data_IF_860149465226
#
_entry.id   IF_860149465226
#
_cell.length_a   1.000
_cell.length_b   1.000
_cell.length_c   1.000
_cell.angle_alpha   90.00
_cell.angle_beta   90.00
_cell.angle_gamma   90.00
#
_symmetry.space_group_name_H-M   'P 1'
#
loop_
_entity.id
_entity.type
_entity.pdbx_description
1 polymer ?
#
# COMPACT_ATOMS: atom_id res chain seq x y z
N UNK A 1 10.58 -16.75 -14.62
CA UNK A 1 9.59 -17.04 -13.50
C UNK A 1 8.86 -17.84 -13.55
N UNK A 2 7.56 -17.77 -14.29
CA UNK A 2 6.80 -18.20 -15.05
C UNK A 2 7.19 -20.11 -15.57
N UNK A 3 8.43 -20.41 -15.80
CA UNK A 3 8.64 -21.44 -15.98
C UNK A 3 9.03 -22.10 -15.06
N UNK A 4 9.73 -21.58 -14.06
CA UNK A 4 10.35 -21.82 -12.65
C UNK A 4 9.30 -22.40 -11.53
N UNK A 5 8.25 -21.39 -11.83
CA UNK A 5 7.30 -22.12 -11.29
C UNK A 5 6.25 -23.29 -11.79
N UNK A 6 6.35 -23.52 -12.87
CA UNK A 6 5.51 -24.42 -13.64
C UNK A 6 6.33 -25.55 -13.32
N UNK A 7 7.73 -25.74 -13.20
CA UNK A 7 8.75 -26.79 -12.88
C UNK A 7 9.28 -27.12 -11.87
N UNK A 8 8.40 -26.54 -10.64
CA UNK A 8 8.46 -26.45 -9.46
C UNK A 8 10.30 -26.09 -8.67
N UNK A 9 10.37 -25.75 -9.63
CA UNK A 9 12.20 -25.36 -9.36
C UNK A 9 12.19 -23.94 -9.01
N UNK A 10 12.24 -23.60 -7.86
CA UNK A 10 11.94 -22.33 -6.88
C UNK A 10 13.50 -22.25 -6.24
N UNK A 11 14.65 -22.58 -7.03
CA UNK A 11 15.72 -22.20 -6.42
C UNK A 11 16.52 -21.01 -7.29
N UNK A 12 16.00 -21.01 -8.29
CA UNK A 12 16.21 -19.98 -9.41
C UNK A 12 15.25 -18.23 -9.43
N UNK A 13 14.12 -18.34 -7.94
CA UNK A 13 13.59 -17.28 -8.03
C UNK A 13 14.17 -16.11 -6.84
N UNK A 14 14.00 -15.31 -7.77
CA UNK A 14 15.05 -14.02 -6.95
C UNK A 14 13.87 -13.09 -5.83
N UNK A 15 14.72 -12.19 -4.97
CA UNK A 15 14.41 -11.40 -4.03
C UNK A 15 13.78 -12.41 -2.65
N UNK A 16 14.36 -13.28 -2.45
CA UNK A 16 14.23 -14.15 -1.33
C UNK A 16 12.57 -15.32 -1.82
N UNK A 17 11.88 -14.95 -2.57
CA UNK A 17 11.28 -15.83 -3.19
C UNK A 17 11.49 -17.09 -3.54
N UNK A 18 12.70 -17.89 -3.62
CA UNK A 18 13.29 -19.46 -3.73
C UNK A 18 12.71 -20.23 -1.95
N UNK A 19 12.65 -19.29 -1.01
CA UNK A 19 12.61 -19.28 0.74
C UNK A 19 11.03 -19.29 0.88
N UNK A 20 10.17 -18.29 0.08
CA UNK A 20 9.03 -17.44 0.41
C UNK A 20 8.20 -18.43 0.12
N UNK A 21 8.60 -18.83 -1.54
CA UNK A 21 7.09 -19.70 -2.64
C UNK A 21 6.92 -21.14 -1.54
N UNK A 22 7.91 -22.02 -0.83
CA UNK A 22 7.79 -22.96 -0.37
C UNK A 22 7.00 -23.07 0.82
N UNK A 23 7.33 -21.75 1.73
CA UNK A 23 6.19 -21.77 2.84
C UNK A 23 4.57 -20.71 2.48
N UNK A 24 5.00 -20.26 1.47
CA UNK A 24 3.57 -20.23 1.10
C UNK A 24 2.70 -21.18 0.77
N UNK A 25 2.88 -21.78 -0.03
CA UNK A 25 2.18 -23.18 -0.75
C UNK A 25 1.77 -24.05 0.92
N UNK A 26 3.01 -24.38 1.94
CA UNK A 26 2.72 -24.92 3.23
C UNK A 26 1.88 -23.93 3.61
N UNK A 27 1.66 -23.10 4.38
CA UNK A 27 0.71 -22.00 4.55
C UNK A 27 -0.76 -21.85 4.15
N UNK A 28 -0.67 -22.42 2.72
CA UNK A 28 -2.06 -22.56 1.91
C UNK A 28 -2.51 -24.08 2.56
N UNK A 29 -1.59 -24.98 2.30
CA UNK A 29 -1.87 -26.56 2.55
C UNK A 29 -2.39 -26.43 4.23
N UNK A 30 -2.38 -25.51 4.69
CA UNK A 30 -2.21 -25.75 6.81
C UNK A 30 -3.56 -24.90 6.39
N UNK A 31 -3.85 -23.91 6.39
CA UNK A 31 -5.34 -23.22 6.59
C UNK A 31 -6.53 -23.08 5.45
N UNK A 32 -6.13 -22.97 4.12
CA UNK A 32 -6.19 -22.78 2.60
C UNK A 32 -7.51 -21.55 2.98
N UNK A 33 -6.70 -20.72 3.53
CA UNK A 33 -6.99 -18.81 3.74
C UNK A 33 -5.83 -18.33 2.74
N UNK A 34 -6.63 -17.73 1.84
CA UNK A 34 -5.59 -17.04 0.84
C UNK A 34 -5.01 -15.49 1.36
N UNK A 35 -5.90 -15.11 2.49
CA UNK A 35 -5.66 -13.96 3.22
C UNK A 35 -4.16 -14.22 4.42
N UNK A 36 -4.11 -15.01 4.60
CA UNK A 36 -2.99 -15.75 5.50
C UNK A 36 -1.61 -15.65 4.75
N UNK A 37 -1.85 -16.31 3.69
CA UNK A 37 -0.90 -16.20 2.25
C UNK A 37 -0.07 -15.09 1.80
N UNK A 38 -1.43 -14.41 1.18
CA UNK A 38 -1.35 -12.59 0.64
C UNK A 38 -0.49 -11.79 1.89
N UNK A 39 -0.72 -11.76 3.14
CA UNK A 39 -0.18 -11.42 4.25
C UNK A 39 1.10 -11.73 4.33
N UNK A 40 1.59 -13.13 4.49
CA UNK A 40 2.83 -13.67 4.62
C UNK A 40 3.62 -13.09 3.41
N UNK A 41 3.19 -13.22 2.40
CA UNK A 41 3.96 -12.71 0.85
C UNK A 41 4.44 -11.22 0.95
N UNK A 42 3.48 -10.59 1.58
CA UNK A 42 3.42 -8.47 1.67
C UNK A 42 4.06 -8.29 2.76
N UNK A 43 4.38 -9.30 3.62
CA UNK A 43 5.48 -9.42 4.78
C UNK A 43 6.49 -9.79 4.14
N UNK A 44 7.10 -10.50 3.13
CA UNK A 44 8.81 -10.74 1.92
C UNK A 44 8.18 -9.22 1.32
N UNK A 45 7.75 -9.03 0.62
CA UNK A 45 7.33 -7.90 -0.32
C UNK A 45 8.00 -6.88 0.08
N UNK A 46 7.95 -6.31 1.57
CA UNK A 46 7.91 -4.82 1.88
C UNK A 46 9.13 -5.10 2.63
N UNK A 47 9.42 -6.16 3.03
CA UNK A 47 11.28 -6.54 3.35
C UNK A 47 12.41 -6.77 2.80
N UNK A 48 11.97 -7.44 1.50
CA UNK A 48 12.57 -7.38 0.23
C UNK A 48 13.06 -6.10 -0.62
N UNK A 49 11.46 -5.13 -0.52
CA UNK A 49 11.72 -3.38 -1.47
C UNK A 49 12.29 -2.85 -0.57
N UNK A 50 12.47 -2.97 0.98
CA UNK A 50 13.34 -2.56 1.93
C UNK A 50 15.17 -2.26 2.32
N UNK A 51 15.06 -3.58 2.03
CA UNK A 51 16.51 -4.07 1.72
C UNK A 51 17.09 -3.68 0.36
N UNK A 52 16.49 -3.72 -0.69
CA UNK A 52 16.87 -2.89 -2.25
C UNK A 52 17.43 -1.60 -1.73
N UNK A 53 16.23 -0.55 -1.50
CA UNK A 53 16.15 0.34 -1.43
C UNK A 53 17.39 1.07 -0.40
N UNK A 54 17.61 0.58 0.54
CA UNK A 54 18.69 0.76 1.36
C UNK A 54 19.94 0.78 0.87
N UNK A 55 20.35 -0.21 0.64
CA UNK A 55 21.30 -0.44 -0.93
C UNK A 55 21.88 0.57 -2.02
N UNK A 56 20.13 0.95 -2.93
CA UNK A 56 20.80 2.24 -3.19
C UNK A 56 20.92 3.64 -2.60
N UNK A 57 22.55 4.48 -3.56
CA UNK A 57 23.08 5.50 -2.96
C UNK A 57 22.25 6.79 -3.09
N UNK A 58 20.56 6.03 -3.50
CA UNK A 58 19.57 7.40 -3.27
C UNK A 58 18.60 7.27 -2.21
N UNK A 59 17.96 8.58 -1.81
CA UNK A 59 16.97 8.70 -0.69
C UNK A 59 15.69 8.53 -1.11
N UNK A 60 15.76 8.63 -2.32
CA UNK A 60 14.36 8.62 -2.89
C UNK A 60 13.32 7.26 -3.27
N UNK A 61 13.99 6.29 -3.17
CA UNK A 61 13.24 4.69 -3.34
C UNK A 61 13.60 4.29 -1.61
N UNK A 62 14.18 5.15 -0.79
CA UNK A 62 13.96 4.15 0.32
C UNK A 62 12.76 4.94 1.12
N UNK A 63 12.43 6.43 1.03
CA UNK A 63 11.45 7.60 1.35
C UNK A 63 9.86 6.90 0.07
N UNK A 64 9.87 6.74 -0.78
CA UNK A 64 8.66 5.66 -1.57
C UNK A 64 8.38 4.60 -0.82
N UNK A 65 9.23 3.82 0.06
CA UNK A 65 9.09 2.26 0.22
C UNK A 65 8.73 2.80 1.66
N UNK A 66 9.30 3.48 2.44
CA UNK A 66 8.19 3.74 3.37
C UNK A 66 6.97 4.50 3.63
N UNK A 67 6.61 5.68 2.89
CA UNK A 67 5.72 5.60 2.38
C UNK A 67 4.20 4.70 1.55
N UNK A 68 5.21 3.33 1.12
CA UNK A 68 4.11 3.00 0.58
C UNK A 68 3.72 1.74 1.84
N UNK A 69 4.43 1.57 2.45
CA UNK A 69 4.44 0.61 4.00
C UNK A 69 2.94 1.25 4.79
N UNK A 70 3.40 2.70 5.24
CA UNK A 70 2.46 3.56 5.92
C UNK A 70 1.30 3.47 5.70
N UNK A 71 1.12 3.86 4.07
CA UNK A 71 0.20 3.92 3.09
C UNK A 71 -0.71 2.69 3.52
N UNK A 72 0.07 1.10 3.02
CA UNK A 72 -0.66 -0.30 3.26
C UNK A 72 -0.96 -0.27 4.82
N UNK A 73 -0.36 0.26 5.90
CA UNK A 73 -0.58 -0.28 6.96
C UNK A 73 -1.78 0.44 7.16
N UNK A 74 -1.93 1.33 6.92
CA UNK A 74 -3.12 2.53 6.94
C UNK A 74 -4.54 2.19 6.29
N UNK A 75 -4.52 1.53 4.88
CA UNK A 75 -5.95 1.02 4.08
C UNK A 75 -5.68 -0.62 5.45
N UNK A 76 -5.15 -1.40 5.69
CA UNK A 76 -5.43 -2.36 6.38
C UNK A 76 -5.98 -2.40 7.57
N UNK A 77 -5.32 -1.32 8.22
CA UNK A 77 -6.30 -0.74 9.61
C UNK A 77 -7.60 -0.30 9.75
N UNK A 78 -7.85 0.43 8.49
CA UNK A 78 -8.93 1.04 7.76
C UNK A 78 -10.37 0.06 7.11
N UNK A 79 -9.87 -0.74 6.73
CA UNK A 79 -10.96 -2.32 6.31
C UNK A 79 -10.77 -3.32 7.22
N UNK A 80 -9.88 -3.19 8.41
CA UNK A 80 -10.23 -3.84 9.62
C UNK A 80 -10.92 -3.78 10.80
N UNK A 81 -10.94 -2.13 10.38
CA UNK A 81 -11.81 -1.36 11.85
C UNK A 81 -13.33 -1.40 11.09
N UNK A 82 -13.36 -1.31 9.25
CA UNK A 82 -14.95 -1.69 9.04
C UNK A 82 -15.27 -2.98 9.43
N UNK A 83 -14.52 -4.28 9.02
CA UNK A 83 -14.66 -5.26 9.74
C UNK A 83 -14.66 -5.82 11.02
N UNK A 84 -14.82 -4.65 12.30
CA UNK A 84 -15.18 -4.66 13.21
C UNK A 84 -14.63 -6.28 14.21
N UNK A 85 -12.93 -6.31 13.35
CA UNK A 85 -11.87 -7.22 14.10
C UNK A 85 -10.97 -6.56 15.41
N UNK A 86 -10.86 -7.47 16.07
CA UNK A 86 -10.31 -7.05 17.04
C UNK A 86 -8.50 -6.78 17.25
N UNK A 87 -7.77 -5.78 17.79
CA UNK A 87 -6.52 -5.87 17.52
C UNK A 87 -5.17 -6.65 17.42
N UNK A 88 -5.52 -8.00 18.34
CA UNK A 88 -4.68 -8.99 18.06
C UNK A 88 -5.01 -9.50 16.17
N UNK A 89 -5.86 -9.23 15.89
CA UNK A 89 -5.88 -10.23 14.60
C UNK A 89 -5.85 -8.82 13.43
N UNK A 90 -5.13 -7.36 14.06
CA UNK A 90 -4.54 -6.86 12.77
C UNK A 90 -3.06 -7.14 13.00
N UNK A 91 -2.32 -7.15 14.24
CA UNK A 91 -1.64 -7.35 14.26
C UNK A 91 -0.54 -7.78 12.67
N UNK A 92 -1.08 -8.97 12.35
CA UNK A 92 -0.12 -9.96 10.80
C UNK A 92 -0.24 -9.04 9.68
N UNK A 93 -1.39 -8.12 10.01
CA UNK A 93 -1.32 -7.45 8.43
C UNK A 93 -0.85 -6.26 8.42
N UNK A 94 -0.05 -5.93 9.63
CA UNK A 94 0.73 -4.75 9.59
C UNK A 94 2.51 -4.85 9.45
N UNK A 95 2.95 -4.12 8.53
CA UNK A 95 4.06 -4.23 8.47
C UNK A 95 5.28 -3.42 8.48
N UNK A 96 6.24 -3.61 9.07
CA UNK A 96 7.23 -2.65 9.84
C UNK A 96 8.13 -2.21 8.74
N UNK A 97 8.81 -0.85 9.54
CA UNK A 97 10.18 -0.37 8.17
C UNK A 97 9.18 0.87 7.81
N UNK A 98 7.85 1.02 7.82
CA UNK A 98 7.64 2.65 7.16
C UNK A 98 7.87 3.98 8.30
N UNK A 99 7.27 5.13 8.32
CA UNK A 99 7.81 6.15 9.24
C UNK A 99 6.80 6.16 10.81
N UNK A 100 5.64 4.87 10.62
CA UNK A 100 4.69 5.09 11.39
C UNK A 100 4.98 3.51 12.44
N UNK A 101 5.57 3.37 13.54
CA UNK A 101 5.76 2.25 13.89
C UNK A 101 4.49 1.01 14.01
N UNK A 102 4.60 -0.12 14.27
CA UNK A 102 3.92 -1.15 14.42
C UNK A 102 2.77 -0.71 15.54
N UNK A 103 3.77 -0.66 16.71
CA UNK A 103 3.14 -0.44 18.12
C UNK A 103 2.31 0.90 18.04
N UNK A 104 3.00 1.92 17.42
CA UNK A 104 1.83 2.84 17.18
C UNK A 104 0.88 2.74 16.33
N UNK A 105 1.24 2.09 15.27
CA UNK A 105 -0.17 1.68 14.36
C UNK A 105 -1.46 1.11 15.19
N UNK A 106 -0.94 -0.12 16.21
CA UNK A 106 -1.98 -0.63 17.29
C UNK A 106 -2.59 0.08 18.28
N UNK A 107 -1.51 1.11 18.69
CA UNK A 107 -2.42 1.93 19.45
C UNK A 107 -3.27 2.91 19.39
N UNK A 108 -3.06 3.30 17.82
CA UNK A 108 -4.08 4.31 17.00
C UNK A 108 -5.38 3.33 16.53
N UNK A 109 -5.76 2.32 16.39
CA UNK A 109 -6.71 1.40 15.80
C UNK A 109 -8.00 1.39 16.93
N UNK A 110 -7.34 1.31 18.12
CA UNK A 110 -8.34 1.96 19.66
C UNK A 110 -9.19 2.97 19.02
N UNK A 111 -8.36 4.07 19.19
CA UNK A 111 -8.45 5.72 18.73
C UNK A 111 -9.61 6.14 17.25
N UNK A 112 -10.49 6.90 17.30
CA UNK A 112 -11.62 7.42 16.28
C UNK A 112 -11.19 7.96 15.36
N UNK A 113 -11.12 7.47 13.80
CA UNK A 113 -10.63 7.83 12.63
C UNK A 113 -10.10 9.16 12.43
N UNK A 114 -11.40 9.81 12.88
CA UNK A 114 -10.85 11.07 12.87
C UNK A 114 -10.00 11.80 13.60
N UNK A 115 -9.67 11.50 15.01
CA UNK A 115 -8.77 11.41 15.43
C UNK A 115 -6.81 11.05 14.74
N UNK A 116 -6.68 10.41 13.87
CA UNK A 116 -5.72 9.55 13.22
C UNK A 116 -4.86 10.84 12.32
N UNK A 117 -5.14 11.69 11.95
CA UNK A 117 -4.83 12.93 11.24
C UNK A 117 -4.44 13.68 12.65
N UNK A 118 -4.30 13.72 14.11
CA UNK A 118 -3.59 14.38 14.97
C UNK A 118 -2.98 13.90 15.27
N UNK A 119 -3.10 12.28 15.58
CA UNK A 119 -2.16 11.45 15.94
C UNK A 119 -0.83 10.77 15.17
N UNK A 120 -0.59 11.41 13.69
CA UNK A 120 -0.24 11.51 12.34
C UNK A 120 0.32 12.52 11.92
N UNK A 121 -0.02 13.95 12.88
CA UNK A 121 0.47 15.08 12.56
C UNK A 121 2.24 15.89 12.49
N UNK A 122 3.14 14.69 12.84
CA UNK A 122 4.44 14.40 13.02
C UNK A 122 5.04 14.01 11.78
N UNK A 123 4.18 13.45 10.88
CA UNK A 123 4.55 12.39 9.60
C UNK A 123 3.69 13.33 8.46
N UNK A 124 4.28 13.16 7.01
CA UNK A 124 3.38 13.97 5.81
C UNK A 124 2.65 12.95 5.93
N UNK A 125 2.65 11.88 5.81
CA UNK A 125 1.01 11.00 5.73
C UNK A 125 -0.47 11.80 6.93
N UNK A 126 0.12 11.93 7.81
CA UNK A 126 -0.97 12.78 8.67
C UNK A 126 -1.39 14.33 8.10
N UNK A 127 -0.88 14.55 7.19
CA UNK A 127 -1.27 16.07 6.51
C UNK A 127 -1.86 15.68 5.35
N UNK A 128 -1.89 14.06 4.44
CA UNK A 128 -2.38 14.11 3.48
C UNK A 128 -3.78 13.57 4.26
N UNK A 129 -4.06 13.24 5.40
CA UNK A 129 -5.30 12.64 6.10
C UNK A 129 -6.27 13.66 6.32
N UNK A 130 -5.22 15.24 6.35
CA UNK A 130 -6.08 15.92 6.85
C UNK A 130 -7.03 16.38 5.59
N UNK A 131 -6.90 15.76 4.29
CA UNK A 131 -7.61 15.93 3.22
C UNK A 131 -8.89 15.77 2.83
N UNK A 132 -9.44 14.38 3.68
CA UNK A 132 -10.35 13.50 3.98
C UNK A 132 -10.95 14.08 5.10
N UNK A 133 -12.38 14.16 3.92
CA UNK A 133 -13.73 15.12 4.61
C UNK A 133 -14.01 14.16 5.78
N UNK A 134 -14.76 14.46 6.66
CA UNK A 134 -16.08 13.70 7.72
C UNK A 134 -16.92 13.51 7.14
N UNK A 135 -16.97 11.80 7.15
CA UNK A 135 -18.12 11.07 6.56
C UNK A 135 -18.67 10.23 7.46
N UNK A 136 -19.38 9.86 7.95
CA UNK A 136 -20.30 9.10 8.82
C UNK A 136 -20.27 8.01 7.38
N UNK A 137 -20.45 7.66 6.35
CA UNK A 137 -20.15 6.35 5.57
C UNK A 137 -18.71 5.90 5.45
N UNK A 138 -18.67 4.91 5.82
CA UNK A 138 -17.39 3.86 5.74
C UNK A 138 -16.66 3.45 4.67
N UNK A 139 -17.83 3.73 3.68
CA UNK A 139 -17.60 3.09 2.32
C UNK A 139 -16.95 4.11 1.32
N UNK A 140 -17.63 5.55 1.69
CA UNK A 140 -17.10 6.77 1.09
C UNK A 140 -16.13 6.84 1.92
N UNK A 141 -15.91 6.73 3.15
CA UNK A 141 -14.55 7.02 4.10
C UNK A 141 -12.99 5.96 3.77
N UNK A 142 -13.33 4.45 3.20
CA UNK A 142 -12.30 4.05 2.38
C UNK A 142 -11.84 4.19 1.23
N UNK A 143 -12.83 4.52 0.30
CA UNK A 143 -12.63 5.11 -1.29
C UNK A 143 -12.05 6.06 -1.08
N UNK A 144 -12.07 7.15 0.03
CA UNK A 144 -11.32 8.55 0.14
C UNK A 144 -10.26 8.21 0.83
N UNK A 145 -10.22 7.66 1.46
CA UNK A 145 -8.19 7.24 2.10
C UNK A 145 -7.51 6.50 0.95
N UNK A 146 -8.18 5.67 0.23
CA UNK A 146 -7.22 5.03 -0.94
C UNK A 146 -6.71 5.77 -1.70
N UNK A 147 -7.95 6.96 -2.37
CA UNK A 147 -7.33 8.11 -3.13
C UNK A 147 -5.72 8.92 -2.43
N UNK A 148 -6.79 9.42 -1.19
CA UNK A 148 -5.75 10.18 -0.50
C UNK A 148 -4.10 9.92 -0.01
N UNK A 149 -4.15 7.91 -0.10
CA UNK A 149 -3.05 7.50 0.06
C UNK A 149 -2.11 7.17 -1.19
N UNK A 150 -2.64 7.04 -2.50
CA UNK A 150 -2.11 7.21 -3.46
C UNK A 150 -1.45 8.51 -3.80
N UNK A 151 -2.54 9.70 -3.83
CA UNK A 151 -1.81 10.81 -3.70
C UNK A 151 -0.60 11.32 -2.82
N UNK A 152 -0.80 11.07 -1.61
CA UNK A 152 0.44 11.07 -1.12
C UNK A 152 1.56 10.31 -1.82
N UNK A 153 1.36 9.28 -1.66
CA UNK A 153 2.75 8.22 -2.76
C UNK A 153 3.25 8.95 -3.71
N UNK A 154 2.38 9.52 -5.15
CA UNK A 154 2.70 10.27 -5.60
C UNK A 154 3.54 11.47 -5.40
N UNK A 155 3.02 12.22 -4.05
CA UNK A 155 3.89 13.19 -3.67
C UNK A 155 5.42 12.75 -3.55
N UNK A 156 5.71 12.06 -2.65
CA UNK A 156 6.90 11.41 -2.13
C UNK A 156 7.25 11.66 -3.69
N UNK A 157 6.99 10.92 -4.91
CA UNK A 157 8.20 10.85 -6.07
C UNK A 157 7.89 12.31 -7.15
N UNK A 158 7.29 13.20 -6.92
CA UNK A 158 7.06 14.76 -7.51
C UNK A 158 8.09 15.14 -7.29
N UNK A 159 8.90 15.51 -6.07
CA UNK A 159 10.55 16.01 -5.65
C UNK A 159 11.35 15.42 -6.39
N UNK A 160 11.14 14.21 -7.42
CA UNK A 160 12.29 13.39 -7.90
C UNK A 160 12.64 14.02 -9.20
N UNK A 161 11.51 14.90 -9.67
CA UNK A 161 11.63 15.74 -11.43
C UNK A 161 12.65 16.59 -11.25
N UNK A 162 13.72 16.71 -10.49
CA UNK A 162 14.36 18.17 -11.11
C UNK A 162 15.94 17.55 -11.62
N UNK A 163 15.99 16.19 -11.78
CA UNK A 163 17.08 15.80 -12.45
C UNK A 163 16.88 14.75 -14.12
N UNK A 164 16.97 14.95 -14.99
CA UNK A 164 16.86 14.38 -16.19
C UNK A 164 17.24 12.66 -16.57
N UNK A 165 18.37 12.74 -15.47
CA UNK A 165 19.04 11.13 -15.55
C UNK A 165 18.83 10.59 -14.17
N UNK A 166 18.14 11.23 -12.99
CA UNK A 166 17.87 11.20 -11.63
C UNK A 166 17.05 9.88 -11.73
N UNK A 167 17.93 8.64 -11.09
CA UNK A 167 16.98 7.14 -11.05
C UNK A 167 15.52 7.07 -10.63
N UNK A 168 15.09 8.01 -9.73
CA UNK A 168 13.76 8.42 -9.10
C UNK A 168 12.72 8.37 -10.12
N UNK A 169 13.42 8.81 -11.53
CA UNK A 169 12.38 9.38 -12.92
C UNK A 169 11.91 7.75 -13.15
N UNK A 170 12.95 6.86 -13.08
CA UNK A 170 12.42 5.42 -13.45
C UNK A 170 11.13 4.88 -12.53
N UNK A 171 11.32 5.00 -11.30
CA UNK A 171 10.10 4.81 -9.70
C UNK A 171 9.18 5.67 -10.21
N UNK A 172 9.36 7.03 -10.11
CA UNK A 172 8.11 7.99 -10.91
C UNK A 172 7.40 7.34 -11.79
N UNK A 173 7.71 6.98 -13.02
CA UNK A 173 7.17 6.48 -14.59
C UNK A 173 6.60 5.13 -13.91
N UNK A 174 7.54 4.55 -12.97
CA UNK A 174 6.74 3.11 -13.02
C UNK A 174 5.53 3.06 -12.35
N UNK A 175 5.44 3.77 -11.11
CA UNK A 175 3.85 4.19 -10.31
C UNK A 175 3.14 5.29 -10.90
N UNK A 176 3.18 6.36 -11.78
CA UNK A 176 2.76 6.69 -12.41
C UNK A 176 1.20 5.86 -13.95
N UNK A 177 2.23 4.71 -14.29
CA UNK A 177 1.55 3.59 -14.94
C UNK A 177 0.84 2.73 -14.18
N UNK A 178 1.19 2.56 -13.07
CA UNK A 178 -0.21 2.12 -11.81
C UNK A 178 -1.13 2.91 -11.61
N UNK A 179 -1.07 4.12 -11.46
CA UNK A 179 -2.00 4.95 -11.41
C UNK A 179 -2.98 5.07 -12.36
N UNK A 180 -1.99 4.80 -13.99
CA UNK A 180 -2.98 5.07 -15.01
C UNK A 180 -3.79 4.16 -14.98
N UNK A 181 -3.30 2.75 -14.93
CA UNK A 181 -3.95 1.43 -14.98
C UNK A 181 -5.45 1.76 -13.82
N UNK A 182 -4.50 1.69 -12.91
CA UNK A 182 -6.38 2.42 -11.49
C UNK A 182 -7.39 3.01 -12.24
N UNK A 183 -6.52 4.06 -12.71
CA UNK A 183 -7.48 5.30 -13.41
C UNK A 183 -8.09 4.48 -14.90
N UNK A 184 -7.70 3.93 -15.43
CA UNK A 184 -8.48 3.09 -16.41
C UNK A 184 -9.42 2.11 -16.03
N UNK A 185 -8.96 1.63 -15.24
CA UNK A 185 -10.27 0.38 -14.39
C UNK A 185 -11.62 0.86 -13.89
N UNK A 186 -11.00 2.59 -12.73
CA UNK A 186 -12.60 3.17 -12.24
C UNK A 186 -13.08 3.58 -13.54
N UNK A 187 -12.64 4.19 -14.87
CA UNK A 187 -13.48 4.99 -15.88
C UNK A 187 -14.38 3.65 -16.25
N UNK A 188 -13.54 2.40 -16.91
CA UNK A 188 -14.32 1.03 -17.53
C UNK A 188 -15.63 0.85 -16.54
N UNK A 189 -15.21 0.57 -14.95
CA UNK A 189 -16.29 0.16 -13.76
C UNK A 189 -17.47 1.70 -14.24
N UNK A 190 -17.14 2.56 -14.37
CA UNK A 190 -17.72 3.63 -13.94
C UNK A 190 -18.91 3.62 -15.33
N UNK A 191 -18.16 3.53 -16.35
CA UNK A 191 -18.95 3.11 -17.96
C UNK A 191 -20.14 2.40 -18.19
N UNK A 192 -19.59 0.94 -17.27
CA UNK A 192 -19.88 0.01 -17.23
C UNK A 192 -21.26 0.11 -16.88
N UNK A 193 -21.22 0.99 -15.57
CA UNK A 193 -22.43 1.08 -14.12
C UNK A 193 -23.27 2.58 -14.50
N UNK A 194 -23.29 2.88 -15.65
CA UNK A 194 -23.86 4.40 -15.93
C UNK A 194 -23.72 5.36 -14.66
N UNK A 195 -22.29 5.08 -13.95
CA UNK A 195 -22.16 6.34 -13.33
C UNK A 195 -22.17 8.02 -13.88
N UNK A 196 -22.80 8.95 -13.16
CA UNK A 196 -22.32 10.16 -13.64
C UNK A 196 -20.69 10.24 -13.63
N UNK A 197 -20.68 11.25 -14.18
CA UNK A 197 -19.03 11.47 -14.68
C UNK A 197 -18.41 12.60 -13.80
N UNK A 198 -19.21 13.26 -12.93
CA UNK A 198 -18.15 13.96 -12.01
C UNK A 198 -18.22 13.18 -10.58
N UNK A 199 -19.24 12.08 -10.62
CA UNK A 199 -18.84 11.21 -9.44
C UNK A 199 -17.55 10.13 -9.60
N UNK A 200 -17.65 10.14 -11.13
CA UNK A 200 -16.42 9.22 -11.37
C UNK A 200 -15.20 9.97 -11.47
N UNK A 201 -15.08 11.03 -11.81
CA UNK A 201 -14.16 12.21 -12.09
C UNK A 201 -13.63 12.46 -10.53
N UNK A 202 -14.49 12.50 -9.42
CA UNK A 202 -13.88 12.39 -8.16
C UNK A 202 -13.34 11.49 -7.61
N UNK A 203 -13.42 10.12 -8.38
CA UNK A 203 -12.57 8.82 -7.75
C UNK A 203 -10.95 8.96 -8.41
N UNK A 204 -10.88 9.33 -9.59
CA UNK A 204 -9.47 9.53 -10.04
C UNK A 204 -8.70 10.19 -9.32
N UNK A 205 -7.45 9.60 -9.12
CA UNK A 205 -6.24 9.97 -8.51
C UNK A 205 -5.54 10.60 -9.54
N UNK A 206 -4.33 11.70 -8.98
CA UNK A 206 -3.43 12.62 -9.78
C UNK A 206 -2.65 11.48 -9.84
N UNK A 207 -1.84 11.92 -11.40
CA UNK A 207 -0.46 11.49 -11.54
C UNK A 207 0.89 12.67 -11.94
#
# INVERSE_FOLDING_TARGET
MIMAVESEDFRLLPYNLHLAFPKALALWEQTHNVLDVECFLDGVLFREMLKMARELDYETPLLWVRGKIDAENLRNMLRLKRMEKDTTAVEPYLHAGGFVSVEKLLAMLSEPIESWTRVLSYADIGQALSLIQDSSDMNALLVEMEKVLDDYITGILKTAKYGAFAPENVLSYLWNKEIEAKNLRIALVSVANGMDKDLARRLMRRG
#
